data_IF_767225270114
#
_entry.id   IF_767225270114
#
_cell.length_a   1.000
_cell.length_b   1.000
_cell.length_c   1.000
_cell.angle_alpha   90.00
_cell.angle_beta   90.00
_cell.angle_gamma   90.00
#
_symmetry.space_group_name_H-M   'P 1'
#
loop_
_entity.id
_entity.type
_entity.pdbx_description
1 polymer ?
#
# COMPACT_ATOMS: atom_id res chain seq x y z
N UNK A 1 -43.29 21.81 10.28
CA UNK A 1 -41.20 21.00 10.69
C UNK A 1 -41.44 20.01 10.81
N UNK A 2 -41.01 18.93 10.27
CA UNK A 2 -40.41 17.96 10.64
C UNK A 2 -38.93 17.50 10.80
N UNK A 3 -38.60 17.70 11.89
CA UNK A 3 -37.26 17.15 12.91
C UNK A 3 -36.87 16.21 11.78
N UNK A 4 -35.72 15.54 11.46
CA UNK A 4 -35.22 14.44 10.84
C UNK A 4 -33.89 14.17 11.51
N UNK A 5 -33.91 13.42 12.47
CA UNK A 5 -33.28 12.86 13.22
C UNK A 5 -31.63 12.68 12.53
N UNK A 6 -31.16 13.92 12.41
CA UNK A 6 -29.16 13.62 12.08
C UNK A 6 -28.54 12.38 12.98
N UNK A 7 -28.76 11.18 12.73
CA UNK A 7 -27.48 10.39 13.45
C UNK A 7 -26.30 10.38 13.25
N UNK A 8 -25.69 11.56 14.14
CA UNK A 8 -24.08 12.16 13.85
C UNK A 8 -23.46 10.94 14.47
N UNK A 9 -24.01 9.89 15.34
CA UNK A 9 -23.18 8.93 16.39
C UNK A 9 -22.43 8.48 15.42
N UNK A 10 -20.68 8.07 15.59
CA UNK A 10 -20.24 7.20 14.63
C UNK A 10 -20.61 5.37 14.86
N UNK A 11 -21.39 5.34 14.38
CA UNK A 11 -21.67 3.54 14.69
C UNK A 11 -20.36 3.27 15.07
N UNK A 12 -20.22 2.13 16.11
CA UNK A 12 -19.13 1.49 16.45
C UNK A 12 -18.65 0.42 15.40
N UNK A 13 -17.69 0.88 14.42
CA UNK A 13 -17.27 -0.16 13.47
C UNK A 13 -17.22 -1.45 14.15
N UNK A 14 -17.73 -2.53 13.76
CA UNK A 14 -17.51 -4.09 14.01
C UNK A 14 -16.46 -4.47 14.01
N UNK A 15 -15.32 -3.88 12.76
CA UNK A 15 -13.98 -4.11 12.34
C UNK A 15 -13.37 -4.09 13.33
N UNK A 16 -13.41 -2.73 14.08
CA UNK A 16 -12.31 -2.08 14.59
C UNK A 16 -11.34 -3.11 15.42
N UNK A 17 -12.19 -4.00 16.91
CA UNK A 17 -11.73 -4.63 17.25
C UNK A 17 -11.19 -6.20 17.00
N UNK A 18 -11.36 -6.42 15.54
CA UNK A 18 -10.90 -7.32 14.77
C UNK A 18 -9.29 -7.08 14.02
N UNK A 19 -9.59 -5.70 13.43
CA UNK A 19 -8.55 -4.82 12.89
C UNK A 19 -7.07 -4.48 14.08
N UNK A 20 -7.94 -4.32 15.35
CA UNK A 20 -6.49 -4.46 16.36
C UNK A 20 -6.04 -5.49 17.05
N UNK A 21 -6.90 -6.49 16.85
CA UNK A 21 -6.30 -7.88 17.26
C UNK A 21 -5.23 -8.14 16.19
N UNK A 22 -5.45 -7.97 15.10
CA UNK A 22 -4.78 -8.61 13.80
C UNK A 22 -3.28 -7.90 13.80
N UNK A 23 -3.48 -6.68 14.00
CA UNK A 23 -2.16 -5.46 14.10
C UNK A 23 -1.59 -5.63 15.07
N UNK A 24 -1.96 -6.57 16.40
CA UNK A 24 -1.40 -6.58 17.53
C UNK A 24 -0.20 -7.82 17.44
N UNK A 25 -1.26 -8.91 16.40
CA UNK A 25 -0.37 -10.11 16.29
C UNK A 25 0.89 -9.87 14.71
N UNK A 26 0.50 -9.01 14.44
CA UNK A 26 1.35 -8.34 13.33
C UNK A 26 2.98 -7.49 13.79
N UNK A 27 2.60 -7.38 15.04
CA UNK A 27 3.29 -6.18 15.48
C UNK A 27 4.19 -7.56 16.67
N UNK A 28 3.26 -8.48 16.88
CA UNK A 28 4.53 -9.17 17.79
C UNK A 28 5.12 -10.16 16.91
N UNK A 29 4.91 -10.85 15.79
CA UNK A 29 5.85 -11.35 14.45
C UNK A 29 6.64 -10.66 14.32
N UNK A 30 6.99 -8.90 14.50
CA UNK A 30 7.78 -8.03 13.97
C UNK A 30 8.85 -7.85 15.16
N UNK A 31 8.27 -7.96 16.57
CA UNK A 31 8.82 -8.09 17.80
C UNK A 31 9.60 -9.41 17.89
N UNK A 32 9.49 -10.81 17.50
CA UNK A 32 10.15 -11.90 17.23
C UNK A 32 11.27 -12.25 16.18
N UNK A 33 11.64 -11.09 15.19
CA UNK A 33 12.09 -11.04 14.58
C UNK A 33 13.34 -10.36 15.22
N UNK A 34 14.25 -11.64 15.67
CA UNK A 34 15.69 -11.34 16.76
C UNK A 34 16.84 -10.23 16.18
N UNK A 35 16.36 -9.81 15.36
CA UNK A 35 17.61 -8.53 15.00
C UNK A 35 16.99 -7.35 15.29
N UNK A 36 17.52 -6.66 16.55
CA UNK A 36 17.69 -5.18 16.58
C UNK A 36 17.50 -4.48 15.50
N UNK A 37 15.78 -3.21 15.69
CA UNK A 37 15.56 -2.18 15.12
C UNK A 37 17.07 -2.02 14.03
N UNK A 38 17.77 -2.46 12.87
CA UNK A 38 18.59 -1.89 12.30
C UNK A 38 18.37 -0.03 12.04
N UNK A 39 19.46 0.49 12.16
CA UNK A 39 19.50 2.17 11.75
C UNK A 39 18.67 1.73 9.73
N UNK A 40 17.88 2.85 9.59
CA UNK A 40 17.13 2.76 8.26
C UNK A 40 18.32 3.22 7.32
N UNK A 41 17.92 2.05 6.62
CA UNK A 41 18.85 2.21 5.36
C UNK A 41 18.49 3.53 4.36
N UNK A 42 19.46 3.94 3.46
CA UNK A 42 19.59 5.32 2.87
C UNK A 42 18.97 4.56 1.93
N UNK A 43 18.23 5.73 0.50
CA UNK A 43 17.55 5.03 -0.72
C UNK A 43 18.97 4.67 -1.62
N UNK A 44 20.40 4.70 -1.71
CA UNK A 44 21.60 4.65 -2.00
C UNK A 44 21.47 3.58 -1.79
N UNK A 45 21.71 2.38 -0.67
CA UNK A 45 21.90 1.05 0.03
C UNK A 45 20.98 0.51 -0.67
N UNK A 46 19.81 0.96 0.04
CA UNK A 46 18.47 -0.10 -0.78
C UNK A 46 18.77 -0.33 -2.09
N UNK A 47 18.60 0.33 -2.89
CA UNK A 47 18.91 0.59 -4.12
C UNK A 47 19.96 -0.66 -4.56
N UNK A 48 21.66 0.00 -3.85
CA UNK A 48 22.67 -1.36 -3.95
C UNK A 48 22.71 -2.60 -3.79
N UNK A 49 21.36 -3.07 -2.72
CA UNK A 49 20.87 -4.43 -1.99
C UNK A 49 20.14 -4.88 -2.99
N UNK A 50 19.12 -4.23 -3.48
CA UNK A 50 17.76 -4.62 -4.46
C UNK A 50 18.36 -5.16 -5.74
N UNK A 51 18.91 -4.26 -6.30
CA UNK A 51 19.75 -4.57 -7.56
C UNK A 51 21.31 -5.77 -7.80
N UNK A 52 21.08 -6.20 -6.12
CA UNK A 52 22.43 -7.00 -6.19
C UNK A 52 22.07 -8.48 -5.85
N UNK A 53 21.70 -9.90 -6.93
CA UNK A 53 21.34 -10.57 -6.78
C UNK A 53 21.95 -11.42 -5.73
N UNK A 54 21.20 -12.54 -5.19
CA UNK A 54 21.98 -13.66 -4.31
C UNK A 54 22.94 -14.58 -5.36
N UNK A 55 22.97 -14.61 -6.61
CA UNK A 55 23.63 -15.31 -7.36
C UNK A 55 25.31 -14.29 -7.44
N UNK A 56 24.68 -13.03 -7.35
CA UNK A 56 25.88 -12.62 -7.47
C UNK A 56 26.98 -12.39 -6.20
N UNK A 57 26.54 -12.94 -5.37
CA UNK A 57 27.28 -13.30 -4.07
C UNK A 57 27.31 -14.70 -3.72
N UNK A 58 26.89 -15.53 -4.10
CA UNK A 58 27.19 -16.85 -4.71
C UNK A 58 28.57 -16.83 -4.98
N UNK A 59 28.58 -16.16 -6.10
CA UNK A 59 30.00 -15.93 -7.00
C UNK A 59 30.71 -15.19 -6.28
N UNK A 60 30.92 -14.70 -5.57
CA UNK A 60 31.56 -13.39 -4.82
C UNK A 60 32.32 -14.78 -3.49
N UNK A 61 31.51 -15.51 -3.39
CA UNK A 61 31.74 -16.09 -2.30
C UNK A 61 32.88 -17.44 -2.45
N UNK A 62 32.50 -17.89 -3.62
CA UNK A 62 33.44 -19.09 -4.90
C UNK A 62 34.62 -18.25 -4.50
N UNK A 63 34.33 -17.23 -5.34
CA UNK A 63 35.74 -16.35 -5.96
C UNK A 63 36.80 -16.40 -4.77
N UNK A 64 36.22 -15.85 -3.60
CA UNK A 64 36.91 -15.96 -2.06
C UNK A 64 37.60 -16.98 -1.85
N UNK A 65 37.01 -18.39 -1.78
CA UNK A 65 37.41 -19.50 -1.77
C UNK A 65 38.38 -20.43 -2.51
N UNK A 66 38.71 -19.58 -3.60
CA UNK A 66 39.20 -20.01 -4.77
C UNK A 66 40.95 -19.31 -4.67
N UNK A 67 40.30 -18.05 -4.13
CA UNK A 67 41.69 -17.33 -4.23
C UNK A 67 42.30 -16.80 -3.00
N UNK A 68 43.31 -17.92 -3.17
CA UNK A 68 44.68 -17.48 -1.83
C UNK A 68 44.98 -15.57 -1.34
N UNK A 69 44.64 -15.49 -0.32
CA UNK A 69 44.94 -14.32 0.26
C UNK A 69 43.67 -13.17 0.19
N UNK A 70 42.80 -13.71 -0.18
CA UNK A 70 41.07 -12.87 -0.20
C UNK A 70 40.32 -13.20 1.02
N UNK A 71 40.86 -14.47 1.45
CA UNK A 71 39.70 -14.62 3.14
C UNK A 71 40.11 -14.33 4.14
N UNK A 72 41.22 -13.13 4.25
CA UNK A 72 41.69 -12.45 5.57
C UNK A 72 40.75 -10.99 4.65
N UNK A 73 40.43 -10.54 4.06
CA UNK A 73 39.95 -9.30 3.51
C UNK A 73 38.21 -9.78 3.48
N UNK A 74 37.90 -10.52 3.52
CA UNK A 74 35.89 -10.81 2.85
C UNK A 74 36.10 -12.12 3.82
N UNK A 75 34.75 -12.13 4.79
CA UNK A 75 34.64 -12.86 5.27
C UNK A 75 33.68 -13.72 4.41
N UNK A 76 33.65 -14.89 3.86
CA UNK A 76 32.72 -15.93 3.29
C UNK A 76 32.06 -16.02 3.99
N UNK A 77 32.01 -16.71 5.54
CA UNK A 77 30.61 -16.95 6.40
C UNK A 77 29.78 -15.61 6.57
N UNK A 78 29.87 -14.46 6.26
CA UNK A 78 28.57 -13.90 6.34
C UNK A 78 28.19 -13.79 4.70
N UNK A 79 28.92 -14.07 4.06
CA UNK A 79 28.51 -13.94 2.74
C UNK A 79 27.40 -14.74 2.40
N UNK A 80 28.02 -16.12 3.22
CA UNK A 80 27.40 -17.47 2.92
C UNK A 80 25.55 -17.16 3.84
N UNK A 81 25.62 -16.86 5.01
CA UNK A 81 24.82 -16.26 6.35
C UNK A 81 23.77 -15.55 5.71
N UNK A 82 24.06 -14.05 4.73
CA UNK A 82 23.57 -13.52 4.04
C UNK A 82 22.48 -14.19 2.76
N UNK A 83 23.39 -15.05 2.09
CA UNK A 83 22.52 -15.98 0.82
C UNK A 83 21.77 -16.78 1.81
N UNK A 84 21.90 -17.47 3.11
CA UNK A 84 21.12 -18.61 3.68
C UNK A 84 20.13 -17.58 4.41
N UNK A 85 19.98 -16.28 5.25
CA UNK A 85 18.84 -15.38 5.17
C UNK A 85 18.12 -14.78 4.45
N UNK A 86 18.76 -14.59 2.77
CA UNK A 86 17.59 -14.27 1.90
C UNK A 86 16.68 -15.21 1.51
N UNK A 87 17.34 -16.51 1.29
CA UNK A 87 16.81 -17.26 0.64
C UNK A 87 15.55 -17.97 1.29
N UNK A 88 15.77 -17.78 2.65
CA UNK A 88 15.07 -18.85 4.59
C UNK A 88 13.45 -17.55 3.96
N UNK A 89 14.33 -15.86 4.42
CA UNK A 89 13.18 -15.07 4.36
C UNK A 89 12.29 -14.60 3.04
N UNK A 90 13.18 -14.87 1.94
CA UNK A 90 11.91 -14.61 0.71
C UNK A 90 10.63 -14.97 0.60
N UNK A 91 10.56 -16.45 1.34
CA UNK A 91 9.57 -16.78 1.18
C UNK A 91 8.35 -16.79 1.86
N UNK A 92 8.49 -15.69 3.31
CA UNK A 92 7.76 -15.51 4.22
C UNK A 92 7.80 -13.72 3.29
N UNK A 93 8.64 -13.38 2.82
CA UNK A 93 8.34 -11.62 2.17
C UNK A 93 7.30 -12.08 1.04
N UNK A 94 7.24 -12.86 0.53
CA UNK A 94 6.18 -13.33 -0.87
C UNK A 94 4.80 -13.87 -0.51
N UNK A 95 4.49 -13.69 0.85
CA UNK A 95 3.72 -14.64 1.85
C UNK A 95 3.18 -13.13 2.39
N UNK A 96 3.68 -12.81 2.75
CA UNK A 96 3.24 -11.02 3.36
C UNK A 96 2.87 -9.99 2.40
N UNK A 97 2.99 -10.30 1.11
CA UNK A 97 2.86 -9.41 0.19
C UNK A 97 1.50 -10.08 -0.58
N UNK A 98 1.46 -11.54 -0.11
CA UNK A 98 0.11 -12.01 -0.90
C UNK A 98 -0.76 -11.72 0.35
N UNK A 99 -0.98 -11.98 1.30
CA UNK A 99 -1.27 -11.19 2.61
C UNK A 99 -2.13 -10.04 2.24
N UNK A 100 -1.09 -8.89 2.17
CA UNK A 100 -1.13 -7.64 2.20
C UNK A 100 -2.49 -7.45 0.57
N UNK A 101 -2.14 -8.21 -0.53
CA UNK A 101 -2.89 -7.75 -1.59
C UNK A 101 -4.09 -8.60 -0.88
N UNK A 102 -4.43 -9.41 -0.69
CA UNK A 102 -5.84 -10.52 -0.47
C UNK A 102 -6.42 -9.26 0.53
N UNK A 103 -5.56 -8.53 1.58
CA UNK A 103 -6.51 -7.44 2.78
C UNK A 103 -7.64 -6.32 2.11
N UNK A 104 -6.19 -5.89 0.94
CA UNK A 104 -6.61 -4.89 -0.50
C UNK A 104 -8.04 -5.32 -0.88
N UNK A 105 -7.78 -6.71 -1.31
CA UNK A 105 -8.74 -6.71 -2.19
C UNK A 105 -10.29 -7.27 -1.69
N UNK A 106 -10.56 -7.51 0.02
CA UNK A 106 -11.06 -7.60 0.15
C UNK A 106 -12.27 -5.87 0.51
N UNK A 107 -10.81 -5.06 0.88
CA UNK A 107 -11.39 -3.72 1.11
C UNK A 107 -12.03 -3.49 0.01
N UNK A 108 -11.38 -3.24 -1.25
CA UNK A 108 -12.22 -3.18 -2.62
C UNK A 108 -12.83 -3.50 -2.66
N UNK A 109 -13.74 -5.09 -2.73
CA UNK A 109 -14.60 -5.48 -2.96
C UNK A 109 -16.05 -5.05 -1.89
N UNK A 110 -15.95 -4.90 -0.69
CA UNK A 110 -16.76 -4.07 0.36
C UNK A 110 -16.75 -2.90 -0.14
N UNK A 111 -15.93 -1.86 -0.86
CA UNK A 111 -15.86 -0.41 -1.21
C UNK A 111 -16.38 -0.46 -2.11
N UNK A 112 -16.82 -1.37 -3.08
CA UNK A 112 -17.36 -1.11 -4.42
C UNK A 112 -18.74 -1.31 -4.42
N UNK A 113 -19.68 -2.09 -3.54
CA UNK A 113 -20.70 -2.11 -3.78
C UNK A 113 -21.57 -0.49 -3.13
N UNK A 114 -21.18 0.16 -2.05
CA UNK A 114 -21.02 1.39 -1.28
C UNK A 114 -21.12 2.35 -2.52
N UNK A 115 -19.74 2.18 -3.09
CA UNK A 115 -19.43 3.22 -4.65
C UNK A 115 -20.41 3.04 -6.00
N UNK A 116 -20.76 2.14 -5.80
CA UNK A 116 -21.96 1.40 -7.16
C UNK A 116 -23.45 2.52 -6.58
N UNK A 117 -23.93 1.80 -5.54
CA UNK A 117 -24.98 2.63 -4.81
C UNK A 117 -24.79 4.14 -5.17
N UNK A 118 -23.87 4.79 -4.32
CA UNK A 118 -23.25 6.21 -4.26
C UNK A 118 -23.69 6.62 -5.84
N UNK A 119 -22.62 6.09 -7.18
CA UNK A 119 -23.30 6.47 -8.40
C UNK A 119 -24.54 6.41 -8.88
N UNK A 120 -24.91 5.62 -8.66
CA UNK A 120 -25.98 5.56 -8.94
C UNK A 120 -27.28 6.45 -8.30
N UNK A 121 -27.41 6.92 -6.69
CA UNK A 121 -27.93 7.85 -5.91
C UNK A 121 -27.31 9.00 -7.21
N UNK A 122 -26.01 9.69 -7.20
CA UNK A 122 -25.91 10.78 -8.01
C UNK A 122 -26.49 11.04 -9.26
N UNK A 123 -26.66 10.08 -10.12
CA UNK A 123 -27.30 9.82 -10.58
C UNK A 123 -28.87 10.14 -11.15
N UNK A 124 -29.37 9.59 -10.24
CA UNK A 124 -30.62 10.25 -9.44
C UNK A 124 -30.86 11.26 -9.38
N UNK A 125 -30.27 11.75 -8.30
CA UNK A 125 -30.34 13.35 -7.51
C UNK A 125 -29.79 13.98 -8.70
N UNK A 126 -29.13 14.02 -9.31
CA UNK A 126 -28.60 14.75 -10.64
C UNK A 126 -29.87 15.02 -11.26
N UNK A 127 -30.32 14.04 -11.75
CA UNK A 127 -32.29 14.59 -12.33
C UNK A 127 -32.89 15.24 -11.10
N UNK A 128 -33.45 14.88 -10.54
CA UNK A 128 -34.11 15.44 -9.02
C UNK A 128 -33.76 16.90 -8.97
N UNK A 129 -32.59 17.09 -8.82
CA UNK A 129 -32.11 19.07 -8.42
C UNK A 129 -32.58 20.05 -10.12
N UNK A 130 -32.88 19.40 -11.55
CA UNK A 130 -33.82 20.11 -12.34
C UNK A 130 -34.79 20.39 -12.63
N UNK A 131 -36.13 19.74 -11.18
CA UNK A 131 -37.42 19.93 -10.96
C UNK A 131 -37.14 20.72 -9.90
N UNK A 132 -38.45 21.56 -10.03
CA UNK A 132 -38.48 22.60 -9.40
C UNK A 132 -38.09 22.69 -7.74
N UNK A 133 -38.85 21.28 -7.17
CA UNK A 133 -38.79 20.74 -5.95
C UNK A 133 -37.30 20.68 -5.79
N UNK A 134 -35.98 20.60 -6.71
CA UNK A 134 -35.26 19.90 -6.51
C UNK A 134 -33.64 20.83 -5.52
N UNK A 135 -34.17 22.30 -5.50
CA UNK A 135 -33.29 23.37 -4.73
C UNK A 135 -32.13 22.85 -3.53
N UNK A 136 -32.95 22.25 -2.38
CA UNK A 136 -32.68 22.06 -1.91
C UNK A 136 -31.40 20.68 -1.79
N UNK A 137 -31.65 20.39 -2.73
CA UNK A 137 -30.53 19.28 -2.65
C UNK A 137 -29.67 19.71 -3.75
N UNK A 138 -29.60 20.43 -3.76
CA UNK A 138 -28.26 20.96 -5.70
C UNK A 138 -26.66 21.37 -4.45
N UNK A 139 -26.94 21.83 -3.82
CA UNK A 139 -25.26 22.02 -2.95
C UNK A 139 -24.87 20.59 -2.36
N UNK A 140 -25.57 19.68 -2.29
CA UNK A 140 -25.45 18.27 -1.86
C UNK A 140 -24.97 17.74 -3.42
N UNK A 141 -25.68 17.46 -4.18
CA UNK A 141 -25.40 17.06 -6.02
C UNK A 141 -24.29 17.57 -5.77
N UNK A 142 -23.57 18.75 -6.01
CA UNK A 142 -22.39 20.02 -6.44
C UNK A 142 -20.88 18.84 -5.51
N UNK A 143 -21.64 18.97 -4.31
CA UNK A 143 -20.35 18.11 -3.53
C UNK A 143 -20.47 16.40 -3.75
N UNK A 144 -21.10 15.73 -4.62
CA UNK A 144 -20.98 14.94 -4.75
C UNK A 144 -19.95 14.55 -5.89
N UNK A 145 -20.50 15.76 -7.03
CA UNK A 145 -20.40 15.63 -8.44
C UNK A 145 -18.19 15.59 -8.07
N UNK A 146 -18.41 16.56 -7.31
CA UNK A 146 -16.75 16.90 -6.94
C UNK A 146 -16.24 15.81 -6.57
N UNK A 147 -16.62 15.30 -5.82
CA UNK A 147 -15.77 13.93 -4.92
C UNK A 147 -15.63 12.59 -6.29
N UNK A 148 -16.99 12.78 -7.19
CA UNK A 148 -17.35 11.41 -7.80
C UNK A 148 -16.21 12.10 -9.56
N UNK A 149 -16.18 12.93 -9.34
CA UNK A 149 -15.55 12.77 -10.67
C UNK A 149 -14.13 13.36 -10.53
N UNK A 150 -13.10 12.28 -11.18
CA UNK A 150 -11.84 12.64 -10.89
C UNK A 150 -11.61 13.81 -11.90
N UNK A 151 -11.00 14.70 -11.47
CA UNK A 151 -10.33 15.89 -12.45
C UNK A 151 -9.64 14.83 -13.39
N UNK A 152 -9.82 15.13 -14.15
CA UNK A 152 -8.84 14.63 -15.49
C UNK A 152 -7.29 15.57 -15.77
N UNK A 153 -6.39 14.45 -15.18
CA UNK A 153 -5.38 15.01 -15.49
C UNK A 153 -4.46 16.01 -16.78
N UNK A 154 -4.93 16.89 -16.89
CA UNK A 154 -4.47 17.78 -17.57
C UNK A 154 -3.12 16.97 -17.96
N UNK A 155 -3.33 16.25 -19.65
CA UNK A 155 -2.11 16.14 -20.20
C UNK A 155 -1.20 17.57 -20.67
N UNK A 156 -0.54 17.86 -20.05
CA UNK A 156 0.02 19.06 -20.59
C UNK A 156 0.82 19.17 -21.69
N UNK A 157 0.52 19.14 -22.85
CA UNK A 157 0.50 18.96 -24.11
C UNK A 157 1.79 20.08 -24.18
N UNK A 158 3.15 19.64 -24.56
CA UNK A 158 4.33 20.30 -24.62
C UNK A 158 3.99 20.83 -26.33
N UNK A 159 3.43 22.58 -26.21
CA UNK A 159 4.01 23.22 -27.08
C UNK A 159 5.18 24.08 -26.63
N UNK A 160 6.42 23.37 -27.33
CA UNK A 160 6.29 23.86 -28.63
C UNK A 160 5.76 25.16 -29.13
N UNK A 161 7.44 26.51 -28.56
CA UNK A 161 7.46 27.57 -29.41
C UNK A 161 7.98 28.25 -28.42
N UNK A 162 9.48 28.13 -28.64
CA UNK A 162 9.85 29.88 -28.63
C UNK A 162 11.46 29.57 -29.33
N UNK A 163 11.34 29.59 -30.85
CA UNK A 163 12.99 29.60 -31.43
C UNK A 163 13.73 30.37 -30.58
#
# INVERSE_FOLDING_TARGET
MSDVPTSDEPQANRFTADAVRRRELLRALVEDLDEPAPPALTSMEVRLARHTPVAALEKAALFVDAVPGFGEMIDVTELREVIAFELAYDGVRVEAMVLARRIDQIILRRKLRAVKAVRALYKIAKGYVTLDAGDAARTHVEALKKTLVRPARRRKKKAEETE
#
